data_IF_651064465510
#
_entry.id   IF_651064465510
#
_cell.length_a   1.000
_cell.length_b   1.000
_cell.length_c   1.000
_cell.angle_alpha   90.00
_cell.angle_beta   90.00
_cell.angle_gamma   90.00
#
_symmetry.space_group_name_H-M   'P 1'
#
loop_
_entity.id
_entity.type
_entity.pdbx_description
1 polymer ?
#
# COMPACT_ATOMS: atom_id res chain seq x y z
N UNK A 1 3.98 -35.16 11.42
CA UNK A 1 3.36 -35.57 12.48
C UNK A 1 3.96 -35.47 13.97
N UNK A 2 5.18 -36.65 13.77
CA UNK A 2 5.70 -36.50 15.53
C UNK A 2 6.19 -35.57 15.94
N UNK A 3 6.96 -34.17 15.04
CA UNK A 3 7.71 -33.20 15.42
C UNK A 3 6.27 -32.05 15.96
N UNK A 4 5.01 -32.15 15.89
CA UNK A 4 4.01 -31.67 16.19
C UNK A 4 3.50 -31.78 17.17
N UNK A 5 3.71 -33.14 17.57
CA UNK A 5 3.22 -33.79 19.09
C UNK A 5 3.96 -33.54 19.93
N UNK A 6 5.01 -33.29 19.84
CA UNK A 6 6.00 -32.92 20.59
C UNK A 6 6.24 -31.42 21.05
N UNK A 7 5.38 -30.35 19.90
CA UNK A 7 5.80 -29.34 20.31
C UNK A 7 4.16 -29.22 21.08
N UNK A 8 3.03 -29.40 20.93
CA UNK A 8 1.90 -29.79 21.50
C UNK A 8 1.72 -29.88 23.36
N UNK A 9 2.77 -30.89 23.36
CA UNK A 9 3.18 -31.71 24.85
C UNK A 9 3.81 -30.85 25.38
N UNK A 10 5.05 -29.92 24.71
CA UNK A 10 5.81 -29.14 25.71
C UNK A 10 5.19 -28.31 25.45
N UNK A 11 4.57 -27.54 24.93
CA UNK A 11 3.73 -26.12 25.01
C UNK A 11 2.59 -26.18 26.27
N UNK A 12 2.25 -26.80 26.64
CA UNK A 12 1.27 -27.87 27.44
C UNK A 12 1.63 -27.40 29.09
N UNK A 13 3.04 -28.44 28.98
CA UNK A 13 3.95 -28.37 29.92
C UNK A 13 4.35 -26.79 30.32
N UNK A 14 4.90 -26.12 30.02
CA UNK A 14 5.54 -24.49 29.80
C UNK A 14 3.83 -23.87 30.60
N UNK A 15 2.89 -23.99 30.04
CA UNK A 15 1.66 -23.46 30.48
C UNK A 15 1.41 -24.03 31.58
N UNK A 16 1.23 -25.30 31.87
CA UNK A 16 1.24 -26.02 33.74
C UNK A 16 2.10 -25.04 34.38
N UNK A 17 3.57 -24.86 33.89
CA UNK A 17 4.76 -24.20 34.36
C UNK A 17 4.52 -23.26 35.17
N UNK A 18 3.89 -21.95 34.12
CA UNK A 18 3.58 -20.82 34.09
C UNK A 18 2.66 -20.28 35.15
N UNK A 19 1.41 -21.19 35.08
CA UNK A 19 0.39 -21.33 35.68
C UNK A 19 0.68 -21.39 37.30
N UNK A 20 1.41 -22.02 37.52
CA UNK A 20 1.81 -22.73 38.84
C UNK A 20 2.70 -21.60 39.96
N UNK A 21 3.24 -20.74 38.97
CA UNK A 21 4.21 -19.28 39.25
C UNK A 21 3.94 -18.14 40.04
N UNK A 22 4.19 -17.18 40.65
CA UNK A 22 3.50 -15.95 41.12
C UNK A 22 3.42 -15.41 40.01
N UNK A 23 2.88 -14.08 40.21
CA UNK A 23 2.22 -12.93 38.84
C UNK A 23 3.67 -12.38 39.08
N UNK A 24 3.96 -12.41 37.81
CA UNK A 24 4.91 -11.12 37.22
C UNK A 24 5.25 -9.90 37.98
N UNK A 25 6.24 -9.62 38.74
CA UNK A 25 6.11 -8.31 39.11
C UNK A 25 6.92 -7.06 38.30
N UNK A 26 7.34 -7.73 37.17
CA UNK A 26 8.23 -6.30 36.11
C UNK A 26 8.01 -6.69 35.39
N UNK A 27 7.70 -6.11 34.33
CA UNK A 27 7.70 -6.31 32.61
C UNK A 27 8.97 -6.23 32.04
N UNK A 28 9.11 -7.02 31.11
CA UNK A 28 9.98 -7.22 30.24
C UNK A 28 10.36 -5.88 29.90
N UNK A 29 11.73 -5.24 30.21
CA UNK A 29 12.06 -3.62 29.11
C UNK A 29 12.25 -4.08 27.94
N UNK A 30 11.33 -3.77 26.40
CA UNK A 30 11.77 -3.54 25.45
C UNK A 30 12.37 -1.97 25.50
N UNK A 31 13.75 -1.84 24.58
CA UNK A 31 14.50 -0.47 25.05
C UNK A 31 14.34 0.21 23.50
N UNK A 32 14.03 1.48 23.85
CA UNK A 32 13.91 2.10 22.23
C UNK A 32 15.33 1.84 21.31
N UNK A 33 15.33 1.58 20.34
CA UNK A 33 16.58 1.66 19.04
C UNK A 33 16.74 2.78 19.00
N UNK A 34 18.08 3.30 18.88
CA UNK A 34 18.45 4.37 18.09
C UNK A 34 17.63 4.54 16.84
N UNK A 35 16.63 5.68 16.58
CA UNK A 35 16.45 6.02 15.34
C UNK A 35 17.22 6.66 14.36
N UNK A 36 17.30 5.81 13.57
CA UNK A 36 18.35 6.31 11.89
C UNK A 36 17.71 5.61 11.27
N UNK A 37 18.33 6.03 10.01
CA UNK A 37 18.79 4.89 8.86
C UNK A 37 19.80 4.03 8.83
N UNK A 38 19.67 2.75 8.59
CA UNK A 38 20.83 2.13 8.98
C UNK A 38 21.49 1.75 7.81
N UNK A 39 22.47 2.21 7.04
CA UNK A 39 23.10 1.72 5.27
C UNK A 39 23.76 0.20 5.35
N UNK A 40 24.43 0.08 6.55
CA UNK A 40 25.18 -1.30 6.87
C UNK A 40 24.10 -2.27 7.06
N UNK A 41 24.46 -3.79 7.55
CA UNK A 41 23.76 -4.98 7.47
C UNK A 41 23.43 -4.98 9.14
N UNK A 42 22.31 -5.47 9.24
CA UNK A 42 21.68 -5.04 10.24
C UNK A 42 21.08 -7.09 10.87
N UNK A 43 22.03 -7.45 11.84
CA UNK A 43 21.42 -8.47 11.97
C UNK A 43 20.05 -8.32 13.13
N UNK A 44 19.46 -9.64 12.31
CA UNK A 44 18.47 -9.99 13.70
C UNK A 44 18.51 -11.56 14.34
N UNK A 45 18.76 -11.34 15.51
CA UNK A 45 18.76 -12.99 16.14
C UNK A 45 17.29 -12.84 17.03
N UNK A 46 16.74 -14.32 16.91
CA UNK A 46 15.41 -14.44 17.22
C UNK A 46 16.28 -15.46 18.41
N UNK A 47 15.54 -15.07 19.81
CA UNK A 47 15.64 -15.88 21.03
C UNK A 47 14.46 -16.85 21.34
N UNK A 48 14.10 -17.90 20.76
CA UNK A 48 13.00 -19.12 21.09
C UNK A 48 13.46 -19.12 22.70
N UNK A 49 14.37 -19.03 23.00
CA UNK A 49 14.19 -19.39 24.47
C UNK A 49 13.92 -17.85 25.80
N UNK A 50 13.79 -16.63 24.68
CA UNK A 50 13.60 -15.40 25.39
C UNK A 50 11.70 -15.17 25.16
N UNK A 51 10.84 -15.88 24.55
CA UNK A 51 9.82 -16.17 24.40
C UNK A 51 9.21 -15.48 25.75
N UNK A 52 8.61 -14.52 26.17
CA UNK A 52 7.77 -14.36 27.57
C UNK A 52 7.86 -15.73 28.27
N UNK A 53 6.63 -16.86 27.54
CA UNK A 53 6.51 -18.02 28.43
C UNK A 53 7.90 -18.65 29.01
N UNK A 54 8.85 -18.93 28.21
CA UNK A 54 10.21 -19.37 28.55
C UNK A 54 10.79 -18.33 29.76
N UNK A 55 10.94 -17.58 29.33
CA UNK A 55 11.69 -16.54 30.67
C UNK A 55 10.92 -16.61 31.58
N UNK A 56 9.60 -16.70 31.75
CA UNK A 56 8.82 -17.00 33.24
C UNK A 56 9.04 -18.63 33.76
N UNK A 57 8.69 -19.80 32.49
CA UNK A 57 8.63 -20.40 33.38
C UNK A 57 10.37 -21.04 33.93
N UNK A 58 11.38 -20.73 33.14
CA UNK A 58 12.63 -20.91 33.68
C UNK A 58 13.34 -19.83 34.80
N UNK A 59 12.46 -18.90 34.51
CA UNK A 59 13.13 -18.02 35.42
C UNK A 59 14.15 -16.76 34.93
N UNK A 60 14.30 -16.61 33.56
CA UNK A 60 15.90 -16.38 32.62
C UNK A 60 15.28 -15.32 32.76
N UNK A 61 16.40 -14.47 33.19
CA UNK A 61 17.03 -12.84 32.70
C UNK A 61 18.20 -12.38 32.40
N UNK A 62 18.08 -11.67 31.12
CA UNK A 62 19.05 -11.08 30.36
C UNK A 62 20.10 -10.21 30.94
N UNK A 63 20.26 -10.27 31.45
CA UNK A 63 20.71 -9.13 32.54
C UNK A 63 21.81 -10.35 33.85
N UNK A 64 21.39 -11.47 33.66
CA UNK A 64 22.48 -12.37 34.25
C UNK A 64 22.69 -13.27 33.43
N UNK A 65 23.04 -12.87 31.88
CA UNK A 65 24.49 -14.06 31.62
C UNK A 65 25.95 -12.99 31.41
N UNK A 66 26.37 -13.34 32.71
CA UNK A 66 27.80 -13.08 32.39
C UNK A 66 28.82 -14.48 32.94
N UNK A 67 29.02 -15.39 31.62
CA UNK A 67 29.58 -16.34 32.03
C UNK A 67 31.01 -16.30 30.72
N UNK A 68 32.42 -16.68 30.98
CA UNK A 68 33.66 -16.22 30.14
C UNK A 68 33.30 -17.55 29.64
N UNK A 69 33.54 -17.55 27.92
CA UNK A 69 33.67 -18.62 27.12
C UNK A 69 35.30 -19.06 27.83
N UNK A 70 35.04 -20.07 28.42
CA UNK A 70 36.26 -21.29 28.89
C UNK A 70 37.25 -21.34 28.03
N UNK A 71 38.18 -20.89 27.87
CA UNK A 71 39.66 -21.53 27.82
C UNK A 71 40.48 -21.03 29.46
N UNK A 72 40.54 -22.20 30.31
CA UNK A 72 41.16 -22.64 31.30
C UNK A 72 41.29 -21.93 32.61
N UNK A 73 40.88 -23.24 33.33
CA UNK A 73 41.05 -22.86 35.10
C UNK A 73 40.32 -22.51 36.17
N UNK A 74 39.07 -23.23 36.39
CA UNK A 74 39.08 -23.97 37.41
C UNK A 74 37.63 -24.19 38.01
N UNK A 75 37.80 -25.93 38.71
CA UNK A 75 36.54 -26.28 39.19
C UNK A 75 35.95 -26.16 40.05
N UNK A 76 36.21 -25.38 41.08
CA UNK A 76 35.69 -25.43 41.90
C UNK A 76 34.51 -23.24 42.49
N UNK A 77 34.74 -22.81 41.20
CA UNK A 77 33.81 -21.56 41.74
C UNK A 77 32.34 -21.67 41.19
N UNK A 78 31.02 -21.91 42.19
CA UNK A 78 30.43 -22.32 42.41
C UNK A 78 29.49 -20.43 42.04
N UNK A 79 29.13 -19.92 40.86
CA UNK A 79 29.11 -18.61 40.45
C UNK A 79 27.28 -19.00 40.45
N UNK A 80 26.78 -18.28 41.84
CA UNK A 80 25.40 -18.77 41.60
C UNK A 80 24.71 -16.95 41.74
N UNK A 81 25.07 -16.94 40.57
CA UNK A 81 24.18 -15.77 39.71
C UNK A 81 23.69 -16.26 38.34
N UNK A 82 22.38 -16.41 38.18
CA UNK A 82 21.93 -17.01 36.25
C UNK A 82 21.25 -18.01 36.56
N UNK A 83 20.15 -18.45 36.30
CA UNK A 83 19.21 -19.16 35.90
C UNK A 83 19.29 -20.29 36.40
N UNK A 84 18.38 -20.67 37.67
CA UNK A 84 17.74 -21.67 38.59
C UNK A 84 18.00 -23.31 38.04
N UNK A 85 17.96 -23.24 36.67
CA UNK A 85 17.71 -24.34 35.96
C UNK A 85 18.70 -24.67 34.64
N UNK A 86 18.78 -25.99 33.77
CA UNK A 86 20.17 -26.33 33.10
C UNK A 86 19.36 -25.72 31.77
N UNK A 87 18.62 -24.72 31.58
CA UNK A 87 17.91 -24.05 30.32
C UNK A 87 19.28 -23.49 29.52
N UNK A 88 19.67 -23.77 28.21
CA UNK A 88 20.56 -23.40 27.41
C UNK A 88 19.82 -21.98 27.10
N UNK A 89 20.14 -21.03 26.81
CA UNK A 89 19.75 -19.62 26.25
C UNK A 89 20.20 -19.67 24.25
N UNK A 90 19.47 -20.45 23.82
CA UNK A 90 19.70 -20.63 21.76
C UNK A 90 19.50 -19.03 21.53
N UNK A 91 20.48 -19.13 20.63
CA UNK A 91 20.31 -17.46 19.99
C UNK A 91 20.38 -18.23 18.57
N UNK A 92 19.53 -17.80 17.74
CA UNK A 92 19.40 -18.36 16.08
C UNK A 92 19.16 -17.27 15.70
N UNK A 93 20.11 -17.26 14.26
CA UNK A 93 19.84 -16.44 13.40
C UNK A 93 18.67 -16.44 12.73
N UNK A 94 18.22 -15.26 12.72
CA UNK A 94 16.91 -15.03 11.79
C UNK A 94 17.22 -14.70 10.43
N UNK A 95 17.50 -13.78 10.25
CA UNK A 95 17.57 -12.62 9.07
C UNK A 95 18.68 -11.70 9.01
N UNK A 96 19.17 -10.76 8.05
CA UNK A 96 19.92 -9.67 7.99
C UNK A 96 19.02 -8.71 7.14
N UNK A 97 18.71 -7.76 7.69
CA UNK A 97 18.22 -6.11 6.78
C UNK A 97 19.65 -5.48 6.48
N UNK A 98 19.43 -5.68 4.74
CA UNK A 98 20.40 -4.59 4.52
C UNK A 98 19.98 -3.25 3.90
N UNK A 99 20.02 -2.22 4.64
CA UNK A 99 19.37 -0.99 4.38
C UNK A 99 18.11 -1.11 5.51
N UNK A 100 17.87 -0.53 6.46
CA UNK A 100 16.63 -0.47 7.36
C UNK A 100 15.97 0.65 8.22
N UNK A 101 15.62 1.28 8.15
CA UNK A 101 14.61 2.38 8.97
C UNK A 101 14.48 1.78 10.57
N UNK A 102 15.03 2.28 11.42
CA UNK A 102 14.61 2.14 13.00
C UNK A 102 13.91 3.01 13.25
N UNK A 103 12.66 3.21 13.83
CA UNK A 103 12.11 4.72 13.94
C UNK A 103 11.81 4.88 15.33
N UNK A 104 10.83 3.68 15.71
CA UNK A 104 10.99 3.38 17.59
C UNK A 104 10.40 1.89 18.02
N UNK A 105 10.46 1.86 18.93
CA UNK A 105 9.87 0.81 19.76
C UNK A 105 8.75 -0.26 18.53
N UNK A 106 8.61 -1.39 18.00
CA UNK A 106 8.08 -2.05 16.82
C UNK A 106 7.60 -1.40 15.82
N UNK A 107 8.49 -0.04 15.58
CA UNK A 107 8.05 0.75 14.42
C UNK A 107 9.42 0.47 13.89
N UNK A 108 9.61 -0.08 12.45
CA UNK A 108 10.70 -0.13 11.66
C UNK A 108 10.45 -1.05 10.54
N UNK A 109 11.14 -0.96 9.55
CA UNK A 109 11.28 -1.50 8.11
C UNK A 109 12.30 -1.44 7.07
N UNK A 110 12.72 -2.89 6.81
CA UNK A 110 14.52 -3.42 5.67
C UNK A 110 14.04 -4.21 4.95
N UNK A 111 15.19 -4.19 3.91
CA UNK A 111 15.07 -5.00 3.21
C UNK A 111 15.78 -6.05 3.97
N UNK A 112 15.14 -7.56 3.96
CA UNK A 112 15.35 -8.59 4.74
C UNK A 112 16.01 -9.92 3.69
N UNK A 113 16.97 -9.96 3.75
CA UNK A 113 17.26 -11.48 3.80
C UNK A 113 17.38 -12.72 4.78
N UNK A 114 16.87 -13.78 3.86
CA UNK A 114 16.90 -14.97 5.00
C UNK A 114 17.91 -15.91 4.78
N UNK A 115 18.29 -16.07 3.64
CA UNK A 115 19.47 -16.80 2.64
C UNK A 115 20.00 -16.11 1.77
N UNK A 116 21.25 -16.96 1.64
CA UNK A 116 22.31 -16.69 0.73
C UNK A 116 21.63 -16.51 -0.73
N UNK A 117 21.22 -15.89 -1.54
CA UNK A 117 20.98 -15.45 -3.00
C UNK A 117 19.38 -14.80 -3.20
N UNK A 118 19.11 -14.75 -1.77
CA UNK A 118 17.83 -13.84 -1.52
C UNK A 118 17.45 -12.40 -2.47
N UNK A 119 16.63 -11.98 -3.12
CA UNK A 119 16.48 -10.83 -3.24
C UNK A 119 16.22 -9.93 -2.85
N UNK A 120 16.31 -10.13 -1.22
CA UNK A 120 15.66 -9.14 -0.30
C UNK A 120 13.98 -8.92 -0.82
N UNK A 121 13.36 -8.81 0.33
CA UNK A 121 11.78 -8.10 0.18
C UNK A 121 11.66 -6.91 1.96
N UNK A 122 10.70 -6.17 1.75
CA UNK A 122 10.52 -5.42 2.03
C UNK A 122 9.98 -6.08 3.34
N UNK A 123 10.66 -5.76 4.78
CA UNK A 123 9.76 -6.08 6.06
C UNK A 123 9.62 -5.15 6.31
N UNK A 124 8.26 -4.74 7.12
CA UNK A 124 7.94 -3.68 7.89
C UNK A 124 6.88 -3.85 8.92
N UNK A 125 6.94 -3.74 10.19
CA UNK A 125 7.05 -3.56 11.32
C UNK A 125 6.19 -2.17 11.93
N UNK A 126 4.94 -2.07 12.42
CA UNK A 126 4.56 -1.13 12.92
C UNK A 126 4.12 0.16 12.18
N UNK A 127 4.62 0.56 10.80
CA UNK A 127 5.00 1.57 10.10
C UNK A 127 3.35 1.45 9.36
N UNK A 128 2.97 2.54 8.94
CA UNK A 128 2.02 2.96 8.08
C UNK A 128 1.10 2.04 6.91
N UNK A 129 2.49 1.89 6.40
CA UNK A 129 2.12 0.77 5.49
C UNK A 129 1.60 -0.57 5.31
N UNK A 130 1.40 -1.29 6.58
CA UNK A 130 0.58 -2.41 7.27
C UNK A 130 -0.39 -2.24 8.04
N UNK A 131 -0.81 -1.19 8.45
CA UNK A 131 -1.83 -0.15 9.47
C UNK A 131 -3.17 -0.31 9.09
N UNK A 132 -4.09 -1.40 9.25
CA UNK A 132 -5.24 -1.38 8.58
C UNK A 132 -5.78 0.04 8.47
N UNK A 133 -5.39 0.74 9.31
CA UNK A 133 -6.44 2.18 10.14
C UNK A 133 -5.68 2.88 9.21
N UNK A 134 -4.65 3.25 8.78
CA UNK A 134 -4.01 3.88 7.30
C UNK A 134 -4.74 4.03 6.06
N UNK A 135 -4.67 5.23 5.20
CA UNK A 135 -5.64 4.99 4.16
C UNK A 135 -4.63 4.65 2.98
N UNK A 136 -5.24 4.58 2.24
CA UNK A 136 -4.16 3.86 0.90
C UNK A 136 -3.68 5.36 0.52
N UNK A 137 -3.49 6.46 0.57
CA UNK A 137 -2.93 7.77 0.21
C UNK A 137 -2.12 7.49 0.62
N UNK A 138 -1.52 7.08 1.93
CA UNK A 138 -0.64 7.31 3.11
C UNK A 138 0.18 5.26 2.58
N UNK A 139 -0.88 4.60 2.56
CA UNK A 139 -0.12 3.27 2.49
C UNK A 139 0.38 2.94 1.05
N UNK A 140 -0.21 3.56 0.24
CA UNK A 140 0.91 3.27 -1.41
C UNK A 140 1.77 3.84 -1.61
N UNK A 141 1.96 5.00 -2.03
CA UNK A 141 3.13 5.90 -2.01
C UNK A 141 4.02 5.39 -0.75
N UNK A 142 3.60 5.63 0.39
CA UNK A 142 5.19 4.97 1.57
C UNK A 142 5.35 4.02 0.95
N UNK A 143 4.89 2.87 0.45
CA UNK A 143 5.64 1.52 0.07
C UNK A 143 6.53 1.73 -1.16
N UNK A 144 5.91 2.50 -2.44
CA UNK A 144 6.71 2.86 -3.25
C UNK A 144 7.99 3.42 -2.90
N UNK A 145 8.13 4.69 -1.82
CA UNK A 145 9.02 5.33 -1.60
C UNK A 145 9.93 4.47 -0.82
N UNK A 146 9.24 4.04 0.04
CA UNK A 146 10.32 3.16 0.48
C UNK A 146 11.28 1.88 -0.53
N UNK A 147 10.30 1.25 -1.54
CA UNK A 147 11.24 0.70 -2.50
C UNK A 147 12.12 0.88 -3.03
N UNK A 148 12.00 2.31 -3.60
CA UNK A 148 12.86 3.26 -4.35
C UNK A 148 14.27 3.83 -3.52
N UNK A 149 14.00 4.41 -2.25
CA UNK A 149 14.83 4.74 -1.68
C UNK A 149 15.92 3.43 -1.40
N UNK A 150 15.18 1.87 -0.81
CA UNK A 150 16.28 0.72 -0.82
C UNK A 150 16.81 0.06 -2.00
N UNK A 151 16.33 0.61 -3.00
CA UNK A 151 17.08 0.93 -4.71
C UNK A 151 17.56 1.28 -5.13
N UNK A 152 17.35 2.29 -4.87
CA UNK A 152 18.20 3.72 -5.68
C UNK A 152 19.42 4.43 -4.91
N UNK A 153 19.24 4.08 -3.70
CA UNK A 153 19.59 5.27 -2.17
C UNK A 153 19.64 6.64 -2.86
N UNK A 154 18.88 7.20 -4.07
CA UNK A 154 18.92 8.38 -4.31
C UNK A 154 17.70 9.10 -3.57
N UNK A 155 18.05 10.69 -2.66
CA UNK A 155 16.73 11.08 -2.08
C UNK A 155 16.05 12.25 -2.92
N UNK A 156 17.11 12.36 -4.14
CA UNK A 156 16.27 13.09 -5.32
C UNK A 156 14.96 12.41 -6.28
N UNK A 157 15.36 11.40 -6.31
CA UNK A 157 14.43 10.78 -7.10
C UNK A 157 13.11 10.27 -6.47
N UNK A 158 13.54 9.86 -4.83
CA UNK A 158 12.61 10.10 -3.84
C UNK A 158 11.71 11.16 -3.42
N UNK A 159 12.17 12.08 -4.11
CA UNK A 159 11.34 14.03 -3.21
C UNK A 159 11.10 13.70 -4.90
N UNK A 160 11.63 14.02 -6.06
CA UNK A 160 10.91 14.06 -7.28
C UNK A 160 9.91 13.12 -7.56
N UNK A 161 9.22 11.70 -7.20
CA UNK A 161 8.45 11.01 -6.60
C UNK A 161 7.26 11.52 -5.76
N UNK A 162 7.69 12.15 -4.83
CA UNK A 162 6.60 12.59 -4.06
C UNK A 162 6.14 13.99 -4.50
N UNK A 163 6.74 14.71 -4.70
CA UNK A 163 6.09 15.76 -5.39
C UNK A 163 5.45 15.77 -6.68
N UNK A 164 5.41 14.48 -7.87
CA UNK A 164 5.10 14.19 -8.75
C UNK A 164 3.06 14.00 -8.38
N UNK A 165 3.71 12.94 -6.96
CA UNK A 165 2.60 12.35 -6.46
C UNK A 165 1.35 13.43 -5.73
N UNK A 166 2.11 14.51 -5.43
CA UNK A 166 1.51 15.16 -4.58
C UNK A 166 0.75 16.42 -5.31
N UNK A 167 1.32 16.57 -6.35
CA UNK A 167 0.67 16.41 -7.41
C UNK A 167 -0.86 16.28 -8.48
N UNK A 168 -0.16 14.79 -8.33
CA UNK A 168 -1.74 13.77 -8.51
C UNK A 168 -2.93 14.05 -7.51
N UNK A 169 -2.53 14.83 -6.54
CA UNK A 169 -3.18 14.65 -5.31
C UNK A 169 -3.98 15.49 -5.53
N UNK A 170 -3.76 16.93 -5.70
CA UNK A 170 -4.00 17.97 -5.95
C UNK A 170 -4.61 18.15 -7.12
N UNK A 171 -4.69 17.59 -8.28
CA UNK A 171 -4.88 17.82 -9.62
C UNK A 171 -6.04 16.66 -9.08
N UNK A 172 -6.83 15.77 -8.26
CA UNK A 172 -7.68 15.14 -8.31
C UNK A 172 -7.79 13.71 -9.42
N UNK A 173 -6.14 13.41 -9.46
CA UNK A 173 -5.92 11.58 -10.36
C UNK A 173 -6.19 10.73 -9.26
N UNK A 174 -6.12 11.04 -7.64
CA UNK A 174 -6.09 9.77 -7.23
C UNK A 174 -7.36 9.26 -6.66
N UNK A 175 -7.69 8.28 -6.69
CA UNK A 175 -9.36 7.42 -6.41
C UNK A 175 -9.67 8.04 -5.41
N UNK A 176 -10.72 8.27 -5.47
CA UNK A 176 -11.61 8.82 -3.80
C UNK A 176 -11.09 7.50 -2.95
N UNK A 177 -11.25 6.31 -3.45
CA UNK A 177 -11.31 4.89 -2.71
C UNK A 177 -10.24 4.86 -2.19
N UNK A 178 -8.75 5.40 -2.20
CA UNK A 178 -7.59 5.54 -1.54
C UNK A 178 -7.82 6.46 -0.32
N UNK A 179 -8.44 7.56 -0.44
CA UNK A 179 -9.35 8.47 0.69
C UNK A 179 -10.37 7.97 1.88
N UNK A 180 -10.59 6.62 1.59
CA UNK A 180 -11.38 5.98 2.74
C UNK A 180 -11.13 5.74 3.91
N UNK A 181 -10.83 6.03 5.14
CA UNK A 181 -10.11 5.80 6.43
C UNK A 181 -11.80 4.80 7.00
N UNK A 182 -12.15 3.81 5.85
CA UNK A 182 -13.61 3.11 6.61
C UNK A 182 -13.31 1.88 7.93
N UNK A 183 -11.79 1.92 8.12
CA UNK A 183 -11.54 1.15 9.37
C UNK A 183 -11.68 2.01 10.51
N UNK A 184 -11.57 3.57 10.62
CA UNK A 184 -11.51 4.17 11.76
C UNK A 184 -12.89 5.25 11.61
N UNK A 185 -13.76 5.12 10.96
CA UNK A 185 -15.06 5.75 9.95
C UNK A 185 -15.88 4.49 10.95
N UNK A 186 -15.83 3.07 10.34
CA UNK A 186 -17.05 1.87 10.51
C UNK A 186 -17.23 1.76 11.95
N UNK A 187 -15.93 1.10 12.67
CA UNK A 187 -15.63 0.95 14.19
C UNK A 187 -16.13 2.18 14.88
N UNK A 188 -16.12 3.31 15.19
CA UNK A 188 -16.76 4.12 15.53
C UNK A 188 -18.11 4.39 15.93
N UNK A 189 -18.35 4.04 14.35
CA UNK A 189 -20.47 4.14 14.83
C UNK A 189 -20.47 2.50 15.10
N UNK A 190 -19.97 1.66 14.59
CA UNK A 190 -20.10 -0.08 15.23
C UNK A 190 -20.20 -0.09 16.73
N UNK A 191 -19.46 0.56 17.63
CA UNK A 191 -19.54 0.73 18.64
C UNK A 191 -20.60 1.10 19.94
N UNK A 192 -21.05 2.11 18.90
CA UNK A 192 -22.71 2.43 19.25
C UNK A 192 -23.70 1.88 18.91
N UNK A 193 -23.18 1.57 17.32
CA UNK A 193 -24.88 0.59 16.61
C UNK A 193 -25.17 -0.71 17.67
N UNK A 194 -24.32 -1.42 17.73
CA UNK A 194 -24.14 -2.64 18.65
C UNK A 194 -25.12 -2.63 19.77
N UNK A 195 -25.47 -1.49 20.15
CA UNK A 195 -26.22 -1.78 21.32
C UNK A 195 -27.80 -1.31 21.20
N UNK A 196 -28.12 -0.73 20.22
CA UNK A 196 -29.14 -0.67 19.39
C UNK A 196 -29.69 -1.73 18.00
N UNK A 197 -28.24 -3.06 18.25
CA UNK A 197 -28.75 -4.28 17.96
C UNK A 197 -28.91 -4.03 15.97
N UNK A 198 -27.97 -2.88 15.45
CA UNK A 198 -27.70 -2.88 14.44
C UNK A 198 -26.12 -2.43 13.94
N UNK A 199 -25.92 -3.48 12.60
CA UNK A 199 -24.51 -3.73 11.66
C UNK A 199 -24.60 -2.81 10.81
N UNK A 200 -23.93 -1.36 11.15
CA UNK A 200 -23.29 -0.44 10.40
C UNK A 200 -22.37 -1.10 8.99
N UNK A 201 -21.97 -1.84 9.43
CA UNK A 201 -20.99 -2.49 7.96
C UNK A 201 -21.99 -3.23 6.91
N UNK A 202 -22.83 -3.97 7.43
CA UNK A 202 -23.90 -4.36 6.36
C UNK A 202 -24.67 -3.18 6.17
N UNK A 203 -25.15 -2.63 6.63
CA UNK A 203 -25.60 -0.21 5.88
C UNK A 203 -24.22 0.15 4.97
N UNK A 204 -23.51 0.03 5.39
CA UNK A 204 -22.17 0.60 4.38
C UNK A 204 -22.08 -0.28 3.13
N UNK A 205 -22.12 -1.58 3.36
CA UNK A 205 -21.78 -2.56 2.28
C UNK A 205 -22.93 -2.75 1.26
N UNK A 206 -24.25 -2.11 1.29
CA UNK A 206 -25.37 -2.39 1.04
C UNK A 206 -25.28 -0.78 0.01
N UNK A 207 -24.66 0.09 0.37
CA UNK A 207 -24.25 1.52 -0.60
C UNK A 207 -24.21 1.14 -1.76
N UNK A 208 -24.98 1.89 -2.80
CA UNK A 208 -24.52 1.49 -4.31
C UNK A 208 -23.16 2.33 -4.09
N UNK A 209 -21.97 1.46 -4.12
CA UNK A 209 -20.88 2.49 -4.73
C UNK A 209 -20.51 3.18 -5.76
N UNK A 210 -20.78 4.38 -5.46
CA UNK A 210 -20.85 5.25 -6.90
C UNK A 210 -19.95 4.84 -7.67
N UNK A 211 -20.24 4.29 -8.92
CA UNK A 211 -19.30 4.19 -10.45
C UNK A 211 -19.38 6.01 -10.56
N UNK A 212 -18.18 6.65 -10.17
CA UNK A 212 -17.41 8.04 -10.70
C UNK A 212 -18.54 8.11 -12.25
N UNK A 213 -19.43 8.95 -11.87
CA UNK A 213 -20.42 9.27 -12.84
C UNK A 213 -19.66 9.75 -14.56
N UNK A 214 -20.08 9.00 -15.33
CA UNK A 214 -19.67 9.18 -16.40
C UNK A 214 -19.80 10.60 -16.41
N UNK A 215 -19.25 11.44 -17.05
CA UNK A 215 -19.12 12.57 -17.30
C UNK A 215 -20.17 13.33 -17.59
N UNK A 216 -21.55 13.78 -16.88
CA UNK A 216 -22.34 14.13 -17.63
C UNK A 216 -22.30 15.57 -18.15
N UNK A 217 -22.60 15.39 -19.58
CA UNK A 217 -22.42 16.92 -20.60
C UNK A 217 -22.87 17.78 -19.76
N UNK A 218 -22.35 19.22 -19.49
CA UNK A 218 -21.98 20.27 -18.72
C UNK A 218 -23.81 21.09 -18.87
N UNK A 219 -24.39 21.00 -17.89
CA UNK A 219 -25.63 21.75 -17.68
C UNK A 219 -25.00 23.28 -17.78
N UNK A 220 -25.45 24.11 -19.09
CA UNK A 220 -24.53 25.68 -18.28
C UNK A 220 -25.41 26.77 -17.23
N UNK A 221 -26.00 26.07 -16.51
CA UNK A 221 -26.22 26.42 -15.44
C UNK A 221 -25.59 26.05 -14.09
N UNK A 222 -24.74 25.28 -14.26
CA UNK A 222 -23.51 24.87 -13.12
C UNK A 222 -22.24 25.57 -12.91
N UNK A 223 -21.64 26.23 -11.94
CA UNK A 223 -20.36 27.37 -11.91
C UNK A 223 -19.72 26.81 -12.38
N UNK A 224 -19.39 24.79 -11.95
CA UNK A 224 -18.66 24.10 -12.96
C UNK A 224 -17.98 24.13 -14.58
N UNK A 225 -18.93 24.88 -15.04
CA UNK A 225 -18.25 25.31 -16.41
C UNK A 225 -17.42 26.09 -16.26
N UNK A 226 -17.32 27.06 -15.28
CA UNK A 226 -16.25 28.44 -15.48
C UNK A 226 -14.92 27.60 -15.01
N UNK A 227 -14.51 26.20 -14.83
CA UNK A 227 -13.62 25.88 -14.11
C UNK A 227 -12.97 24.59 -15.13
N UNK A 228 -13.85 24.95 -16.62
CA UNK A 228 -13.27 24.44 -17.85
C UNK A 228 -11.63 25.19 -17.88
N UNK A 229 -10.77 23.94 -18.02
CA UNK A 229 -9.86 24.27 -18.64
C UNK A 229 -9.14 25.46 -19.78
N UNK A 230 -8.52 26.19 -19.46
CA UNK A 230 -8.30 27.26 -20.32
C UNK A 230 -6.88 27.17 -20.89
N UNK A 231 -6.42 26.04 -21.23
CA UNK A 231 -5.55 25.48 -22.15
C UNK A 231 -5.86 24.74 -22.91
N UNK A 232 -5.13 25.18 -24.44
CA UNK A 232 -5.64 24.44 -25.65
C UNK A 232 -5.12 23.15 -25.39
N UNK A 233 -5.35 22.40 -25.78
CA UNK A 233 -5.69 20.61 -26.02
C UNK A 233 -4.26 20.27 -26.76
N UNK A 234 -4.07 20.91 -27.66
CA UNK A 234 -2.91 20.50 -28.78
C UNK A 234 -1.48 21.00 -28.00
N UNK A 235 -1.11 22.08 -27.42
CA UNK A 235 0.15 22.65 -27.14
C UNK A 235 -0.30 23.26 -25.65
N UNK A 236 -1.14 22.95 -24.93
CA UNK A 236 -0.99 23.16 -23.29
C UNK A 236 -0.86 25.04 -23.32
N UNK A 237 -0.99 25.61 -24.12
CA UNK A 237 -0.69 27.35 -23.82
C UNK A 237 -2.20 27.80 -23.71
N UNK A 238 -2.15 28.65 -22.26
CA UNK A 238 -3.56 28.75 -21.73
C UNK A 238 -3.92 30.18 -22.86
N UNK A 239 -5.18 29.52 -23.21
CA UNK A 239 -5.88 30.35 -24.32
C UNK A 239 -6.97 30.91 -23.44
N UNK A 240 -7.14 32.02 -23.60
CA UNK A 240 -8.76 33.00 -23.61
C UNK A 240 -9.89 32.85 -24.12
N UNK A 241 -9.98 31.98 -25.22
CA UNK A 241 -11.17 31.87 -25.55
C UNK A 241 -12.04 30.67 -25.51
N UNK A 242 -13.62 30.61 -25.24
CA UNK A 242 -14.00 29.58 -24.85
C UNK A 242 -13.87 28.11 -25.92
N UNK A 243 -12.96 28.09 -26.70
CA UNK A 243 -12.69 26.88 -27.51
C UNK A 243 -11.71 26.33 -26.88
N UNK A 244 -12.08 25.25 -27.22
CA UNK A 244 -10.36 23.80 -26.68
C UNK A 244 -9.20 24.58 -27.77
N UNK A 245 -9.20 24.40 -28.44
CA UNK A 245 -8.00 24.87 -29.39
C UNK A 245 -7.31 26.46 -29.20
N UNK A 246 -6.27 26.58 -28.96
CA UNK A 246 -5.59 28.15 -29.50
C UNK A 246 -5.49 28.35 -30.93
N UNK A 247 -5.40 30.07 -31.42
CA UNK A 247 -5.75 30.51 -32.44
C UNK A 247 -4.51 30.36 -32.86
N UNK A 248 -3.22 30.05 -32.56
CA UNK A 248 -2.32 29.51 -33.27
C UNK A 248 -2.06 27.90 -33.99
N UNK A 249 -2.86 27.54 -32.87
CA UNK A 249 -2.85 25.87 -33.38
C UNK A 249 -4.12 25.73 -34.17
N UNK A 250 -5.52 26.56 -34.32
CA UNK A 250 -6.44 26.51 -35.12
C UNK A 250 -5.68 27.58 -36.53
N UNK A 251 -4.70 27.56 -36.54
CA UNK A 251 -4.34 28.10 -37.74
C UNK A 251 -3.27 27.38 -38.14
N UNK A 252 -3.00 26.34 -38.06
CA UNK A 252 -2.13 25.29 -38.46
C UNK A 252 -2.69 23.74 -38.43
N UNK A 253 -4.25 24.21 -39.11
CA UNK A 253 -5.00 22.60 -39.43
C UNK A 253 -4.10 21.51 -39.34
N UNK A 254 -3.43 21.19 -40.30
CA UNK A 254 -3.02 19.79 -40.72
C UNK A 254 -1.99 19.39 -39.63
N UNK A 255 -1.10 20.01 -38.97
CA UNK A 255 -0.53 19.83 -37.75
C UNK A 255 -1.03 19.71 -36.46
N UNK A 256 -2.67 20.32 -36.70
CA UNK A 256 -2.92 20.45 -34.65
C UNK A 256 -3.95 19.07 -35.20
N UNK A 257 -4.51 18.72 -36.91
CA UNK A 257 -4.93 17.20 -36.73
C UNK A 257 -4.32 16.21 -36.50
N UNK A 258 -2.78 16.23 -36.93
CA UNK A 258 -1.86 15.16 -36.60
C UNK A 258 -1.64 14.79 -34.87
N UNK A 259 -1.49 16.30 -34.48
CA UNK A 259 -1.37 15.71 -33.00
C UNK A 259 -2.48 15.59 -32.24
N UNK A 260 -3.62 15.94 -32.60
CA UNK A 260 -4.73 15.47 -31.94
C UNK A 260 -5.21 13.96 -32.33
N UNK A 261 -4.88 13.36 -33.71
CA UNK A 261 -4.99 11.57 -33.96
C UNK A 261 -3.72 11.30 -33.09
N UNK A 262 -3.25 11.50 -32.91
CA UNK A 262 -1.87 10.71 -31.82
C UNK A 262 -1.86 10.68 -30.79
N UNK A 263 -2.85 11.88 -30.13
CA UNK A 263 -3.19 11.57 -28.69
C UNK A 263 -4.56 10.99 -28.68
N UNK A 264 -5.44 10.85 -29.69
CA UNK A 264 -6.61 9.80 -29.86
C UNK A 264 -6.04 8.44 -29.67
N UNK A 265 -4.99 7.94 -30.72
CA UNK A 265 -4.19 6.90 -30.88
C UNK A 265 -4.07 5.98 -29.71
N UNK A 266 -2.81 7.43 -28.75
CA UNK A 266 -2.31 6.37 -27.54
C UNK A 266 -3.55 6.20 -26.16
N UNK A 267 -4.15 7.52 -26.19
CA UNK A 267 -5.59 7.09 -25.26
C UNK A 267 -6.16 5.65 -25.75
N UNK A 268 -6.64 5.44 -26.98
CA UNK A 268 -7.15 3.95 -27.21
C UNK A 268 -6.33 3.29 -27.00
N UNK A 269 -5.22 3.53 -27.54
CA UNK A 269 -4.40 2.21 -26.78
C UNK A 269 -4.74 1.94 -25.56
N UNK A 270 -3.65 2.95 -24.82
CA UNK A 270 -4.36 2.62 -23.17
C UNK A 270 -5.49 2.01 -22.63
N UNK A 271 -6.36 2.59 -23.56
CA UNK A 271 -8.14 1.94 -22.89
C UNK A 271 -8.00 0.48 -23.41
N UNK A 272 -7.63 0.33 -24.60
CA UNK A 272 -7.85 -0.92 -25.21
C UNK A 272 -6.87 -2.32 -24.37
N UNK A 273 -5.86 -1.65 -23.52
CA UNK A 273 -4.90 -2.87 -22.66
C UNK A 273 -5.40 -2.50 -21.78
N UNK A 274 -6.20 -2.12 -21.20
CA UNK A 274 -6.88 -1.87 -20.03
C UNK A 274 -8.01 -3.04 -20.34
N UNK A 275 -8.96 -3.20 -21.09
CA UNK A 275 -10.30 -3.94 -21.63
C UNK A 275 -9.80 -4.96 -22.31
N UNK A 276 -8.44 -5.07 -22.87
CA UNK A 276 -7.48 -7.04 -22.54
C UNK A 276 -7.67 -7.82 -21.24
N UNK A 277 -7.41 -7.08 -20.18
CA UNK A 277 -7.24 -7.26 -18.52
C UNK A 277 -8.96 -7.59 -18.44
N UNK A 278 -9.90 -6.95 -18.52
CA UNK A 278 -10.97 -6.59 -18.52
C UNK A 278 -12.03 -8.28 -18.23
N UNK A 279 -11.31 -7.86 -20.20
CA UNK A 279 -11.82 -9.21 -20.61
C UNK A 279 -11.48 -10.85 -20.58
N UNK A 280 -9.65 -10.78 -20.20
CA UNK A 280 -9.09 -12.42 -19.88
C UNK A 280 -10.13 -12.75 -18.17
N UNK A 281 -9.92 -11.49 -17.90
CA UNK A 281 -10.39 -11.45 -16.25
C UNK A 281 -12.16 -12.44 -16.20
N UNK A 282 -12.69 -11.86 -17.10
CA UNK A 282 -14.57 -11.81 -16.90
C UNK A 282 -14.67 -13.11 -17.91
N UNK A 283 -13.62 -14.27 -18.47
CA UNK A 283 -13.82 -15.02 -19.64
C UNK A 283 -14.65 -14.74 -20.63
N UNK A 284 -14.34 -15.91 -21.65
CA UNK A 284 -15.39 -15.36 -23.07
C UNK A 284 -16.74 -15.91 -22.98
N UNK A 285 -17.43 -16.13 -21.54
CA UNK A 285 -18.52 -17.32 -21.46
C UNK A 285 -19.75 -16.13 -21.78
N UNK A 286 -19.52 -14.91 -21.87
CA UNK A 286 -20.67 -13.88 -22.00
C UNK A 286 -20.79 -13.39 -23.45
N UNK A 287 -21.37 -13.90 -24.21
CA UNK A 287 -21.92 -13.72 -25.53
C UNK A 287 -22.13 -12.53 -26.04
N UNK A 288 -21.66 -11.51 -25.83
CA UNK A 288 -22.04 -10.34 -26.04
C UNK A 288 -21.01 -9.96 -27.84
N UNK A 289 -21.35 -8.72 -28.67
CA UNK A 289 -20.30 -8.50 -29.57
C UNK A 289 -19.19 -7.69 -28.88
N UNK A 290 -18.39 -8.28 -28.68
CA UNK A 290 -17.18 -6.87 -28.10
C UNK A 290 -16.61 -5.12 -28.78
N UNK A 291 -17.69 -5.45 -29.61
CA UNK A 291 -17.37 -3.97 -30.26
C UNK A 291 -18.06 -2.39 -30.03
N UNK A 292 -18.84 -2.88 -28.58
CA UNK A 292 -19.13 -1.80 -28.03
C UNK A 292 -18.39 -1.21 -26.40
N UNK A 293 -18.10 0.20 -26.14
CA UNK A 293 -17.68 -0.09 -25.01
C UNK A 293 -18.75 -0.21 -23.66
N UNK A 294 -19.71 -0.18 -23.71
CA UNK A 294 -20.72 -0.20 -22.85
C UNK A 294 -21.33 -1.81 -22.71
N UNK A 295 -20.97 -2.76 -23.72
CA UNK A 295 -21.39 -3.84 -23.52
C UNK A 295 -20.86 -4.95 -22.40
N UNK A 296 -19.71 -4.33 -21.66
CA UNK A 296 -18.94 -4.95 -21.00
C UNK A 296 -19.52 -3.89 -19.46
N UNK A 297 -20.31 -5.22 -18.80
CA UNK A 297 -20.58 -5.36 -17.49
C UNK A 297 -20.35 -6.10 -15.78
N UNK A 298 -18.59 -5.08 -15.92
CA UNK A 298 -18.37 -5.88 -14.47
C UNK A 298 -18.85 -5.07 -13.59
N UNK A 299 -19.29 -5.92 -12.29
CA UNK A 299 -19.99 -5.15 -10.84
C UNK A 299 -18.31 -5.36 -9.99
N UNK A 300 -17.26 -5.76 -10.33
CA UNK A 300 -16.57 -5.94 -9.27
C UNK A 300 -15.79 -4.43 -9.00
N UNK A 301 -16.34 -4.17 -8.14
CA UNK A 301 -16.26 -2.37 -7.59
C UNK A 301 -14.68 -2.27 -6.56
N UNK A 302 -14.34 -3.64 -6.07
CA UNK A 302 -12.67 -3.52 -5.55
C UNK A 302 -11.78 -3.47 -7.00
N UNK A 303 -12.13 -3.95 -8.28
CA UNK A 303 -11.16 -4.26 -9.22
C UNK A 303 -10.22 -2.71 -9.58
N UNK A 304 -9.11 -2.46 -9.15
CA UNK A 304 -8.90 -1.49 -9.89
C UNK A 304 -8.18 -1.05 -11.53
N UNK A 305 -8.43 -2.01 -11.80
CA UNK A 305 -8.81 -1.99 -13.56
C UNK A 305 -9.59 -1.39 -14.14
N UNK A 306 -10.95 -1.80 -13.51
CA UNK A 306 -12.21 -1.33 -13.79
C UNK A 306 -12.79 -0.08 -13.29
N UNK A 307 -11.90 0.22 -12.00
CA UNK A 307 -11.93 1.91 -11.93
C UNK A 307 -11.24 2.98 -12.06
N UNK A 308 -10.37 1.94 -13.04
CA UNK A 308 -8.92 2.80 -14.09
C UNK A 308 -10.32 3.17 -15.53
N UNK A 309 -10.44 2.08 -15.43
CA UNK A 309 -11.11 1.68 -17.10
C UNK A 309 -12.37 2.18 -17.48
N UNK A 310 -13.27 2.60 -16.83
CA UNK A 310 -14.58 2.82 -17.14
C UNK A 310 -14.62 4.42 -16.92
N UNK A 311 -13.83 5.29 -16.03
CA UNK A 311 -13.54 6.62 -16.55
C UNK A 311 -12.95 7.42 -17.50
N UNK A 312 -12.06 6.27 -18.15
CA UNK A 312 -11.15 6.81 -19.45
C UNK A 312 -11.84 6.16 -20.75
N UNK A 313 -12.69 5.27 -20.38
CA UNK A 313 -13.55 4.74 -21.54
C UNK A 313 -14.79 6.14 -22.05
N UNK A 314 -15.17 6.39 -20.64
CA UNK A 314 -16.11 7.61 -21.09
C UNK A 314 -15.37 8.77 -21.18
N UNK A 315 -14.65 9.47 -20.87
CA UNK A 315 -13.15 10.38 -21.04
C UNK A 315 -13.17 10.37 -22.52
N UNK A 316 -12.50 9.25 -23.36
CA UNK A 316 -12.54 9.08 -24.71
C UNK A 316 -13.82 9.17 -25.64
N UNK A 317 -14.64 8.72 -25.50
CA UNK A 317 -16.20 8.48 -25.75
C UNK A 317 -16.51 10.21 -26.03
N UNK A 318 -16.48 11.04 -24.67
CA UNK A 318 -17.09 12.51 -24.60
C UNK A 318 -15.64 13.20 -25.60
N UNK A 319 -14.67 12.89 -25.64
CA UNK A 319 -13.26 13.35 -26.32
C UNK A 319 -13.53 13.35 -27.96
N UNK A 320 -14.02 12.11 -28.43
CA UNK A 320 -14.25 11.83 -30.02
C UNK A 320 -15.49 11.81 -29.95
N UNK A 321 -16.36 12.14 -29.33
CA UNK A 321 -17.97 13.57 -29.94
C UNK A 321 -17.11 14.96 -29.55
N UNK A 322 -16.77 15.37 -28.73
CA UNK A 322 -15.97 16.91 -28.89
C UNK A 322 -15.09 17.03 -30.25
N UNK A 323 -14.42 16.30 -30.53
CA UNK A 323 -13.56 16.26 -31.64
C UNK A 323 -14.37 16.39 -32.85
N UNK A 324 -15.17 15.40 -32.66
CA UNK A 324 -16.18 15.34 -34.17
C UNK A 324 -17.01 16.66 -34.78
N UNK A 325 -17.33 17.40 -33.48
CA UNK A 325 -18.44 18.49 -32.99
C UNK A 325 -17.56 19.90 -33.77
N UNK A 326 -16.36 20.01 -33.16
CA UNK A 326 -15.09 21.05 -33.66
C UNK A 326 -14.40 20.99 -35.48
N UNK A 327 -13.96 19.55 -35.70
CA UNK A 327 -13.97 18.89 -37.07
C UNK A 327 -14.74 19.19 -37.96
N UNK A 328 -16.44 19.56 -37.45
CA UNK A 328 -17.34 20.06 -38.77
C UNK A 328 -17.33 21.48 -38.65
N UNK A 329 -16.48 22.19 -38.05
CA UNK A 329 -17.00 23.59 -37.77
C UNK A 329 -15.78 24.12 -38.73
N UNK A 330 -14.70 23.32 -38.58
CA UNK A 330 -13.55 23.71 -39.49
C UNK A 330 -13.44 23.03 -41.16
N UNK A 331 -14.80 22.28 -41.26
CA UNK A 331 -15.02 22.17 -42.84
C UNK A 331 -15.97 22.96 -43.61
N UNK A 332 -16.64 23.94 -42.97
CA UNK A 332 -17.76 24.63 -43.46
C UNK A 332 -17.24 26.57 -43.47
N UNK A 333 -15.89 26.42 -42.99
CA UNK A 333 -15.56 28.03 -43.10
C UNK A 333 -13.82 27.84 -44.41
#
# INVERSE_FOLDING_TARGET
MRYQLTIETYQLTIAMIVAGQAPMECIPLVMEPMSAFYGDPVVVLDFQSLYPSMMIAYNICYSTCLGRLKNGMDDEVETALGVVSNHVVDINFEKVYMGSFLVSKKRYVGLKFEHLGDKGHLDAKGIETIRRDSCGVVQHPMRHWLRLVFSTRDLSACKKYLQEYWTHMHDGRIPLTHYIFAKEMLPSFERLAILMGVDVRKWYNALPRKAERAAVAPSLTRIDAYYSSQHCRVCDTRSFHRGSICADCRAHPQRTAMAVESQVVQLDAELQALRRVCVQCMGSSWGGSWDSPMAMVCRNFSCAVWNQWLPAAVATETWKTNVKVESSVCKND
#
